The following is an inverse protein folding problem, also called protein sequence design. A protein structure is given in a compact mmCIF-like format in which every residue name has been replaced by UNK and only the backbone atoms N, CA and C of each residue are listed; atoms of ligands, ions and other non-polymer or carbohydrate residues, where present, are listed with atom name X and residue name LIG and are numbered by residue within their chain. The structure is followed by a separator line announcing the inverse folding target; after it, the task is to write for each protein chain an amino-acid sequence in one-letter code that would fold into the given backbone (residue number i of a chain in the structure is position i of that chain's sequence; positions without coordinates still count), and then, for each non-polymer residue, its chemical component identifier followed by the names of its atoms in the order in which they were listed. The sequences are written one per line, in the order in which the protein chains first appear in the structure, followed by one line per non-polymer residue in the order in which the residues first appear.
data_IF_154111615608
#
_entry.id   IF_154111615608
#
_cell.length_a   1.000
_cell.length_b   1.000
_cell.length_c   1.000
_cell.angle_alpha   90.00
_cell.angle_beta   90.00
_cell.angle_gamma   90.00
#
_symmetry.space_group_name_H-M   'P 1'
#
loop_
_entity.id
_entity.type
_entity.pdbx_description
1 polymer ?
#
# COMPACT_ATOMS: atom_id res chain seq x y z
N UNK A 1 -2.97 17.74 -10.82
CA UNK A 1 -2.97 16.41 -9.80
C UNK A 1 -2.29 15.29 -10.50
N UNK A 2 -2.93 14.40 -11.17
CA UNK A 2 -2.38 13.45 -11.77
C UNK A 2 -0.72 13.39 -11.98
N UNK A 3 -0.25 14.05 -13.29
CA UNK A 3 0.69 14.61 -13.25
C UNK A 3 1.85 14.57 -12.05
N UNK A 4 1.43 15.36 -11.56
CA UNK A 4 2.31 15.64 -10.21
C UNK A 4 2.64 14.69 -9.56
N UNK A 5 1.39 13.70 -9.40
CA UNK A 5 1.62 12.27 -8.37
C UNK A 5 2.84 11.32 -9.13
N UNK A 6 2.25 11.32 -10.65
CA UNK A 6 3.28 10.66 -11.21
C UNK A 6 4.62 11.16 -11.23
N UNK A 7 4.51 12.01 -11.55
CA UNK A 7 6.13 12.75 -11.21
C UNK A 7 6.70 12.66 -10.06
N UNK A 8 6.18 12.45 -8.51
CA UNK A 8 6.93 12.29 -7.05
C UNK A 8 7.45 11.21 -7.36
N UNK A 9 5.78 9.90 -7.69
CA UNK A 9 6.29 8.52 -7.65
C UNK A 9 8.00 8.06 -8.77
N UNK A 10 7.50 8.33 -9.58
CA UNK A 10 8.79 8.01 -10.37
C UNK A 10 9.85 9.03 -9.71
N UNK A 11 10.11 10.09 -9.77
CA UNK A 11 11.09 10.83 -8.47
C UNK A 11 11.56 9.97 -7.65
N UNK A 12 10.79 9.65 -7.50
CA UNK A 12 10.49 8.49 -5.96
C UNK A 12 11.81 7.19 -6.54
N UNK A 13 11.54 6.61 -7.62
CA UNK A 13 12.12 5.07 -8.08
C UNK A 13 13.23 5.67 -8.38
N UNK A 14 13.69 6.50 -9.14
CA UNK A 14 14.56 7.47 -9.65
C UNK A 14 15.97 7.92 -8.71
N UNK A 15 15.58 8.26 -7.48
CA UNK A 15 16.23 8.90 -6.54
C UNK A 15 16.26 7.35 -5.27
N UNK A 16 15.58 6.71 -5.19
CA UNK A 16 15.66 5.05 -4.53
C UNK A 16 16.37 4.26 -5.11
N UNK A 17 16.60 4.31 -6.41
CA UNK A 17 16.48 3.17 -7.19
C UNK A 17 17.54 1.87 -6.57
N UNK A 18 18.73 2.19 -6.06
CA UNK A 18 19.78 1.54 -5.53
C UNK A 18 18.80 0.52 -3.89
N UNK A 19 18.29 1.18 -3.24
CA UNK A 19 17.22 0.85 -2.33
C UNK A 19 16.25 0.20 -2.82
N UNK A 20 15.92 0.39 -3.83
CA UNK A 20 14.52 -0.23 -4.89
C UNK A 20 14.79 -1.95 -5.08
N UNK A 21 16.15 -1.74 -5.67
CA UNK A 21 16.92 -3.03 -6.16
C UNK A 21 17.35 -3.82 -4.87
N UNK A 22 17.59 -3.09 -3.52
CA UNK A 22 18.41 -3.86 -2.58
C UNK A 22 16.98 -5.05 -2.07
N UNK A 23 15.81 -3.88 -2.22
CA UNK A 23 14.54 -4.67 -1.64
C UNK A 23 14.22 -5.94 -2.56
N UNK A 24 14.15 -5.49 -3.99
CA UNK A 24 14.17 -6.99 -5.03
C UNK A 24 14.71 -7.90 -4.67
N UNK A 25 16.15 -8.01 -4.54
CA UNK A 25 17.31 -8.75 -4.20
C UNK A 25 17.02 -9.80 -3.08
N UNK A 26 16.64 -9.01 -2.36
CA UNK A 26 15.98 -9.85 -0.90
C UNK A 26 15.27 -10.13 -1.14
N UNK A 27 14.19 -10.03 -1.86
CA UNK A 27 12.25 -10.48 -2.05
C UNK A 27 13.16 -12.09 -2.80
N UNK A 28 13.78 -12.21 -3.53
CA UNK A 28 13.70 -13.15 -4.38
C UNK A 28 14.88 -14.16 -3.43
N UNK A 29 15.80 -13.73 -2.93
CA UNK A 29 17.07 -14.34 -2.11
C UNK A 29 16.30 -15.34 -1.02
N UNK A 30 15.48 -14.74 0.05
CA UNK A 30 14.97 -15.46 1.12
C UNK A 30 13.86 -16.57 0.57
N UNK A 31 13.39 -16.66 -0.47
CA UNK A 31 13.17 -18.02 -1.60
C UNK A 31 13.94 -19.37 -1.13
N UNK A 32 15.37 -18.48 -1.44
CA UNK A 32 16.47 -20.28 -1.24
C UNK A 32 16.86 -20.83 0.44
N UNK A 33 16.30 -19.63 0.91
CA UNK A 33 16.56 -20.07 2.69
C UNK A 33 15.56 -20.46 3.44
N UNK A 34 14.56 -21.11 2.39
CA UNK A 34 12.98 -22.02 3.19
C UNK A 34 13.73 -23.18 3.30
N UNK A 35 13.30 -24.30 4.55
CA UNK A 35 13.56 -25.44 4.86
C UNK A 35 12.29 -26.62 5.01
N UNK A 36 11.61 -26.01 4.92
CA UNK A 36 10.26 -27.39 4.78
C UNK A 36 9.56 -27.19 4.08
N UNK A 37 8.42 -27.89 3.12
CA UNK A 37 7.22 -27.17 2.38
C UNK A 37 6.08 -26.06 3.00
N UNK A 38 5.57 -26.31 4.15
CA UNK A 38 5.02 -25.56 4.83
C UNK A 38 5.66 -24.12 4.70
N UNK A 39 6.89 -24.09 4.83
CA UNK A 39 7.38 -21.95 4.82
C UNK A 39 7.37 -22.05 3.39
N UNK A 40 7.50 -22.96 2.49
CA UNK A 40 7.12 -22.51 0.89
C UNK A 40 6.02 -22.10 0.52
N UNK A 41 4.94 -23.11 1.08
CA UNK A 41 3.36 -22.72 0.99
C UNK A 41 3.29 -21.37 1.75
N UNK A 42 3.75 -21.01 3.21
CA UNK A 42 3.02 -19.81 3.25
C UNK A 42 3.22 -18.84 2.41
N UNK A 43 5.03 -18.22 1.87
CA UNK A 43 5.47 -17.04 1.22
C UNK A 43 4.56 -17.62 -0.53
N UNK A 44 4.33 -18.56 -1.04
CA UNK A 44 3.42 -18.80 -2.07
C UNK A 44 1.54 -18.32 -1.55
N UNK A 45 1.56 -18.20 -0.54
CA UNK A 45 0.07 -18.03 -0.21
C UNK A 45 0.13 -16.26 0.02
N UNK A 46 1.05 -15.50 0.64
CA UNK A 46 1.65 -14.12 0.95
C UNK A 46 1.54 -13.67 -0.47
N UNK A 47 2.48 -14.26 -1.81
CA UNK A 47 2.55 -13.94 -3.11
C UNK A 47 1.45 -13.86 -3.88
N UNK A 48 0.76 -15.07 -4.02
CA UNK A 48 -0.34 -14.83 -4.79
C UNK A 48 -1.74 -14.33 -3.98
N UNK A 49 -1.63 -13.91 -2.74
CA UNK A 49 -2.51 -12.50 -2.31
C UNK A 49 -2.07 -11.32 -2.62
N UNK A 50 -0.77 -11.13 -2.79
CA UNK A 50 -0.84 -9.60 -3.12
C UNK A 50 -0.76 -9.70 -4.86
N UNK A 51 -0.21 -10.82 -5.19
CA UNK A 51 -0.62 -11.03 -7.12
C UNK A 51 -2.31 -10.33 -7.00
N UNK A 52 -3.26 -10.83 -6.06
CA UNK A 52 -4.41 -10.61 -6.35
C UNK A 52 -4.67 -9.37 -6.35
N UNK A 53 -4.33 -8.92 -5.22
CA UNK A 53 -4.60 -7.40 -4.70
C UNK A 53 -3.98 -6.68 -5.68
N UNK A 54 -2.95 -6.78 -5.87
CA UNK A 54 -2.17 -5.99 -7.00
C UNK A 54 -3.21 -5.93 -8.06
N UNK A 55 -3.58 -7.00 -8.39
CA UNK A 55 -4.57 -7.10 -10.11
C UNK A 55 -5.91 -6.93 -10.13
N UNK A 56 -6.38 -6.80 -8.87
CA UNK A 56 -7.62 -5.51 -8.67
C UNK A 56 -7.42 -4.46 -8.13
N UNK A 57 -6.74 -4.26 -7.60
CA UNK A 57 -6.45 -2.92 -7.35
C UNK A 57 -5.65 -1.92 -8.63
N UNK A 58 -4.98 -2.63 -9.84
CA UNK A 58 -5.07 -2.35 -11.46
C UNK A 58 -6.04 -2.22 -12.20
N UNK A 59 -7.27 -3.13 -12.16
CA UNK A 59 -8.28 -3.02 -12.72
C UNK A 59 -9.12 -2.41 -12.20
N UNK A 60 -9.83 -1.80 -11.05
CA UNK A 60 -9.93 -0.75 -10.54
C UNK A 60 -9.36 0.49 -10.94
N UNK A 61 -8.35 1.25 -10.75
CA UNK A 61 -7.75 2.19 -11.50
C UNK A 61 -7.76 2.29 -12.78
N UNK A 62 -7.62 1.14 -13.61
CA UNK A 62 -7.69 1.54 -15.08
C UNK A 62 -9.52 1.78 -15.24
N UNK A 63 -10.02 0.81 -14.66
CA UNK A 63 -11.92 0.87 -14.63
C UNK A 63 -12.49 2.40 -14.62
N UNK A 64 -12.15 2.59 -13.24
CA UNK A 64 -11.90 4.16 -13.00
C UNK A 64 -11.85 5.12 -13.94
N UNK A 65 -10.41 5.49 -13.95
CA UNK A 65 -9.55 6.36 -15.19
C UNK A 65 -10.73 6.14 -16.21
N UNK A 66 -10.97 5.05 -17.00
CA UNK A 66 -11.03 4.80 -18.46
C UNK A 66 -12.81 5.14 -17.93
N UNK A 67 -13.59 5.09 -17.20
CA UNK A 67 -15.02 5.67 -17.03
C UNK A 67 -14.91 7.21 -16.72
N UNK A 68 -13.90 7.55 -15.98
CA UNK A 68 -13.88 9.26 -15.86
C UNK A 68 -13.82 9.77 -17.38
N UNK A 69 -13.35 9.14 -18.11
CA UNK A 69 -12.56 9.76 -19.12
C UNK A 69 -13.81 9.56 -20.46
N UNK A 70 -13.82 8.57 -20.34
CA UNK A 70 -15.74 8.36 -21.09
C UNK A 70 -16.95 9.64 -21.01
N UNK A 71 -16.62 9.87 -19.43
CA UNK A 71 -17.62 11.23 -19.41
C UNK A 71 -17.35 12.23 -20.24
N UNK A 72 -16.65 12.32 -20.93
CA UNK A 72 -16.40 13.51 -21.86
C UNK A 72 -16.80 13.54 -23.37
N UNK A 73 -17.52 12.22 -23.13
CA UNK A 73 -17.62 11.35 -24.62
C UNK A 73 -19.57 11.98 -24.70
N UNK A 74 -20.38 11.83 -23.15
CA UNK A 74 -21.62 12.51 -22.73
C UNK A 74 -22.37 13.36 -23.88
N UNK A 75 -21.35 14.59 -23.80
CA UNK A 75 -21.98 15.85 -24.80
C UNK A 75 -22.19 15.61 -26.29
N UNK A 76 -21.35 14.72 -27.15
CA UNK A 76 -20.97 14.67 -28.40
C UNK A 76 -22.20 13.59 -28.89
N UNK A 77 -22.50 12.21 -27.77
CA UNK A 77 -23.17 11.53 -28.04
C UNK A 77 -24.81 11.87 -28.14
N UNK A 78 -25.32 12.55 -27.38
CA UNK A 78 -26.16 13.40 -27.03
C UNK A 78 -26.60 14.47 -27.81
N UNK A 79 -25.94 15.20 -28.31
CA UNK A 79 -26.16 15.53 -29.90
C UNK A 79 -26.27 15.24 -30.65
N UNK A 80 -25.64 14.27 -31.05
CA UNK A 80 -26.61 13.29 -32.41
C UNK A 80 -27.38 12.42 -31.79
N UNK A 81 -28.09 11.97 -30.72
CA UNK A 81 -28.70 11.00 -30.48
C UNK A 81 -29.92 11.54 -30.13
N UNK A 82 -29.97 12.74 -29.25
CA UNK A 82 -30.84 14.02 -29.43
C UNK A 82 -30.72 15.25 -29.23
N UNK A 83 -30.81 15.91 -30.51
CA UNK A 83 -30.28 17.17 -30.91
C UNK A 83 -30.65 18.08 -30.15
N UNK A 84 -30.22 19.59 -29.80
CA UNK A 84 -31.24 20.34 -29.32
C UNK A 84 -30.93 21.29 -30.63
N UNK A 85 -31.70 22.59 -30.44
CA UNK A 85 -31.53 23.76 -30.99
C UNK A 85 -29.99 24.44 -30.61
N UNK A 86 -29.37 24.07 -30.07
CA UNK A 86 -27.59 24.89 -29.61
C UNK A 86 -27.13 23.72 -28.97
N UNK A 87 -25.89 23.58 -29.83
CA UNK A 87 -25.14 22.23 -29.50
C UNK A 87 -24.71 22.19 -28.00
N UNK A 88 -24.74 21.44 -27.10
CA UNK A 88 -24.18 20.92 -25.76
C UNK A 88 -22.61 21.80 -25.34
N UNK A 89 -22.29 22.38 -24.57
CA UNK A 89 -20.94 22.77 -24.09
C UNK A 89 -19.70 21.17 -24.29
N UNK A 90 -18.94 22.04 -24.78
CA UNK A 90 -17.95 20.53 -24.70
C UNK A 90 -17.73 20.11 -22.90
N UNK A 91 -17.18 19.27 -22.75
CA UNK A 91 -16.92 18.54 -21.96
C UNK A 91 -15.16 17.85 -21.94
N UNK A 92 -13.88 18.51 -21.65
CA UNK A 92 -13.17 18.06 -22.06
C UNK A 92 -12.47 17.34 -20.97
N UNK A 93 -11.73 16.25 -21.54
CA UNK A 93 -11.17 15.28 -20.89
C UNK A 93 -10.39 15.74 -19.43
N UNK A 94 -10.05 17.10 -19.28
CA UNK A 94 -9.17 17.45 -17.99
C UNK A 94 -9.03 19.02 -18.64
N UNK A 95 -8.92 19.88 -18.22
CA UNK A 95 -8.84 21.56 -18.16
C UNK A 95 -7.69 21.47 -18.76
N UNK A 96 -7.45 22.12 -20.05
CA UNK A 96 -6.27 22.18 -20.22
C UNK A 96 -6.43 23.85 -21.72
N UNK A 97 -5.63 24.28 -22.08
CA UNK A 97 -5.38 25.04 -23.29
C UNK A 97 -4.54 24.40 -24.21
N UNK A 98 -4.69 23.94 -25.66
CA UNK A 98 -4.07 23.18 -26.58
C UNK A 98 -4.08 24.27 -27.75
N UNK A 99 -4.10 25.42 -27.57
CA UNK A 99 -3.88 26.50 -28.38
C UNK A 99 -5.03 26.50 -30.02
N UNK A 100 -5.94 25.29 -29.90
CA UNK A 100 -6.87 25.11 -30.88
C UNK A 100 -7.73 25.16 -30.57
N UNK A 101 -9.35 25.51 -31.17
CA UNK A 101 -10.19 24.94 -31.05
C UNK A 101 -11.00 23.73 -30.33
N UNK A 102 -11.58 23.90 -29.59
CA UNK A 102 -11.87 23.05 -28.38
C UNK A 102 -13.06 21.92 -29.61
N UNK A 103 -13.90 22.63 -30.27
CA UNK A 103 -14.94 21.64 -30.80
C UNK A 103 -14.07 20.71 -31.89
N UNK A 104 -13.38 22.00 -32.87
CA UNK A 104 -13.21 21.37 -33.76
C UNK A 104 -11.79 19.94 -34.04
N UNK A 105 -11.35 20.31 -33.19
CA UNK A 105 -9.91 19.44 -32.52
C UNK A 105 -10.48 18.47 -31.25
N UNK A 106 -11.68 18.14 -31.08
CA UNK A 106 -12.04 17.19 -30.17
C UNK A 106 -11.51 15.95 -29.94
N UNK A 107 -12.06 15.53 -30.85
CA UNK A 107 -11.07 13.89 -31.16
C UNK A 107 -9.76 13.87 -30.84
N UNK A 108 -8.83 14.62 -31.53
CA UNK A 108 -7.43 14.60 -31.15
C UNK A 108 -6.97 14.79 -29.93
N UNK A 109 -7.69 15.85 -29.14
CA UNK A 109 -7.28 16.27 -27.80
C UNK A 109 -7.91 15.46 -26.73
N UNK A 110 -8.78 14.50 -26.70
CA UNK A 110 -9.53 13.35 -26.63
C UNK A 110 -8.41 12.21 -26.39
N UNK A 111 -8.31 11.62 -27.82
CA UNK A 111 -7.09 10.41 -27.91
C UNK A 111 -6.00 10.99 -27.05
N UNK A 112 -5.39 12.08 -27.84
CA UNK A 112 -4.48 12.23 -26.83
C UNK A 112 -4.25 12.33 -25.48
N UNK A 113 -5.52 12.71 -24.55
CA UNK A 113 -5.76 12.14 -23.18
C UNK A 113 -5.72 11.26 -22.72
N UNK A 114 -6.65 10.10 -23.48
CA UNK A 114 -6.26 8.55 -23.15
C UNK A 114 -5.18 8.38 -23.30
N UNK A 115 -4.34 9.17 -24.37
CA UNK A 115 -2.65 8.01 -24.09
C UNK A 115 -1.65 8.58 -22.92
N UNK A 116 -1.91 9.84 -22.80
CA UNK A 116 -1.13 10.67 -21.31
C UNK A 116 -1.81 9.66 -20.13
N UNK A 117 -3.59 9.85 -20.18
CA UNK A 117 -3.87 9.07 -18.52
C UNK A 117 -3.47 7.26 -18.71
N UNK A 118 -3.40 7.02 -19.52
CA UNK A 118 -3.07 5.12 -19.83
C UNK A 118 -1.57 5.73 -19.28
N UNK A 119 -0.93 6.43 -19.31
CA UNK A 119 0.59 6.37 -19.31
C UNK A 119 1.21 6.61 -17.70
N UNK A 120 0.48 7.87 -17.32
CA UNK A 120 0.24 8.14 -15.79
C UNK A 120 -0.41 7.34 -15.03
N UNK A 121 -1.12 6.69 -15.33
CA UNK A 121 -2.01 5.53 -14.37
C UNK A 121 -0.92 4.09 -13.85
N UNK A 122 -0.47 3.68 -15.22
CA UNK A 122 0.61 2.88 -15.13
C UNK A 122 1.46 2.94 -14.18
N UNK A 123 2.35 4.44 -14.37
CA UNK A 123 3.16 4.49 -13.39
C UNK A 123 2.78 4.56 -12.03
N UNK A 124 1.14 4.96 -11.41
CA UNK A 124 1.04 5.50 -10.31
C UNK A 124 0.71 3.34 -9.91
N UNK A 125 0.04 3.01 -10.52
CA UNK A 125 -0.41 1.80 -10.61
C UNK A 125 0.67 0.88 -10.50
N UNK A 126 1.83 0.95 -10.83
CA UNK A 126 3.45 0.32 -11.05
C UNK A 126 4.11 0.58 -9.55
N UNK A 127 4.27 1.61 -9.11
CA UNK A 127 4.83 1.96 -8.21
C UNK A 127 3.80 1.24 -6.56
N UNK A 128 2.37 1.71 -6.96
CA UNK A 128 1.55 1.02 -5.47
C UNK A 128 1.82 -0.37 -5.46
N UNK A 129 1.66 -1.10 -6.71
CA UNK A 129 1.56 -2.31 -6.81
C UNK A 129 2.70 -2.98 -6.05
N UNK A 130 4.39 -2.32 -6.41
CA UNK A 130 5.30 -2.52 -5.52
C UNK A 130 5.62 -2.07 -4.64
N UNK A 131 5.06 -1.68 -3.81
CA UNK A 131 5.14 -1.20 -2.18
C UNK A 131 4.40 -2.08 -1.92
N UNK A 132 2.79 -2.45 -2.39
CA UNK A 132 1.96 -3.45 -1.86
C UNK A 132 2.60 -4.83 -1.75
N UNK A 133 3.20 -5.20 -2.62
CA UNK A 133 4.28 -6.65 -2.72
C UNK A 133 5.55 -7.01 -1.28
N UNK A 134 5.71 -5.34 -1.19
CA UNK A 134 6.89 -5.57 -0.33
C UNK A 134 6.27 -5.77 0.80
N UNK A 135 5.19 -5.10 0.99
CA UNK A 135 4.71 -5.17 2.56
C UNK A 135 4.06 -6.66 2.70
N UNK A 136 3.29 -7.32 1.63
CA UNK A 136 3.19 -8.67 1.89
C UNK A 136 4.31 -9.43 1.90
N UNK A 137 5.14 -9.23 1.29
CA UNK A 137 6.43 -9.69 1.25
C UNK A 137 6.84 -9.94 3.10
N UNK A 138 7.03 -9.06 3.66
CA UNK A 138 7.44 -8.46 5.31
C UNK A 138 6.43 -9.01 5.53
N UNK A 139 5.26 -9.11 5.84
CA UNK A 139 4.25 -10.00 6.13
C UNK A 139 4.25 -11.52 6.06
N UNK A 140 4.64 -11.99 5.20
CA UNK A 140 5.41 -13.70 4.34
C UNK A 140 6.54 -14.34 5.69
N UNK A 141 7.14 -12.90 5.82
CA UNK A 141 8.70 -13.38 6.54
C UNK A 141 8.05 -12.90 8.12
N UNK A 142 7.61 -12.00 8.45
CA UNK A 142 6.88 -11.85 9.73
C UNK A 142 6.08 -13.45 10.59
N UNK A 143 5.01 -13.80 9.55
CA UNK A 143 4.15 -15.14 9.67
C UNK A 143 5.85 -15.86 9.95
N UNK A 144 6.39 -16.41 8.92
CA UNK A 144 7.46 -17.24 8.83
C UNK A 144 8.27 -17.67 10.00
N UNK A 145 8.35 -16.27 10.70
CA UNK A 145 9.32 -16.10 12.01
C UNK A 145 8.53 -16.55 13.07
N UNK A 146 7.27 -16.18 13.43
CA UNK A 146 6.21 -16.26 14.33
C UNK A 146 6.25 -18.23 14.16
N UNK A 147 5.99 -18.97 12.88
CA UNK A 147 5.90 -20.44 12.74
C UNK A 147 7.34 -21.23 13.63
N UNK A 148 8.72 -20.08 12.85
CA UNK A 148 9.55 -21.09 13.20
C UNK A 148 10.04 -20.55 14.79
N UNK A 149 9.71 -19.71 15.46
CA UNK A 149 9.58 -19.78 16.67
C UNK A 149 8.47 -20.93 17.78
N UNK A 150 7.43 -21.08 17.09
CA UNK A 150 6.12 -22.22 17.47
C UNK A 150 6.73 -23.62 17.60
N UNK A 151 7.48 -23.87 16.11
CA UNK A 151 7.79 -24.86 15.90
C UNK A 151 9.36 -25.36 16.81
N UNK A 152 9.84 -24.52 17.24
CA UNK A 152 11.08 -24.15 18.16
C UNK A 152 10.78 -25.08 19.56
N UNK A 153 9.15 -24.84 19.64
CA UNK A 153 8.54 -24.58 21.05
C UNK A 153 8.14 -26.57 21.31
N UNK A 154 6.89 -26.10 20.18
CA UNK A 154 6.56 -27.54 20.08
C UNK A 154 7.62 -29.28 20.36
N UNK A 155 8.94 -28.85 19.21
CA UNK A 155 9.86 -29.89 19.74
C UNK A 155 10.73 -29.98 20.44
N UNK A 156 10.60 -29.03 21.61
CA UNK A 156 11.18 -29.10 22.66
C UNK A 156 10.33 -29.57 23.58
N UNK A 157 8.68 -29.17 23.50
CA UNK A 157 7.84 -30.10 24.91
C UNK A 157 7.95 -31.68 24.54
N UNK A 158 8.13 -31.99 23.16
CA UNK A 158 7.80 -33.26 22.61
C UNK A 158 9.32 -34.20 23.64
N UNK A 159 10.79 -33.48 23.23
CA UNK A 159 11.92 -33.68 23.41
C UNK A 159 12.17 -33.66 25.25
N UNK A 160 11.43 -32.46 26.31
CA UNK A 160 11.37 -32.60 27.58
C UNK A 160 10.02 -34.12 27.88
N UNK A 161 9.24 -34.28 27.33
CA UNK A 161 8.80 -35.91 27.10
C UNK A 161 9.40 -36.80 27.19
N UNK A 162 10.17 -37.11 26.42
CA UNK A 162 10.99 -38.44 25.67
C UNK A 162 12.45 -38.08 26.70
N UNK A 163 12.82 -37.24 26.96
CA UNK A 163 14.30 -36.91 27.58
C UNK A 163 14.26 -37.11 29.19
N UNK A 164 13.56 -38.43 29.73
CA UNK A 164 14.44 -39.71 30.53
C UNK A 164 15.80 -39.79 30.03
N UNK A 165 16.71 -39.97 29.14
CA UNK A 165 17.86 -40.07 28.10
C UNK A 165 19.01 -39.31 27.60
N UNK A 166 19.69 -39.00 28.57
CA UNK A 166 21.22 -38.64 27.88
C UNK A 166 21.12 -37.82 26.99
N UNK A 167 22.69 -36.99 27.04
CA UNK A 167 22.77 -35.22 26.38
C UNK A 167 23.22 -35.82 24.88
N UNK A 168 23.07 -34.80 24.16
CA UNK A 168 23.23 -34.35 23.00
C UNK A 168 22.33 -33.67 22.06
N UNK A 169 21.57 -32.81 22.27
CA UNK A 169 20.67 -31.98 21.21
C UNK A 169 20.79 -30.50 21.59
N UNK A 170 22.22 -30.10 22.07
CA UNK A 170 22.47 -28.33 22.35
C UNK A 170 22.52 -27.37 21.20
N UNK A 171 23.52 -28.29 19.92
CA UNK A 171 23.92 -26.98 19.31
C UNK A 171 22.88 -27.01 18.10
N UNK A 172 22.07 -27.95 17.93
CA UNK A 172 21.17 -27.92 16.63
C UNK A 172 19.67 -26.99 16.94
N UNK A 173 19.18 -27.07 18.49
CA UNK A 173 18.44 -26.08 19.42
C UNK A 173 19.03 -24.82 18.97
N UNK A 174 20.41 -23.65 19.54
CA UNK A 174 20.79 -22.81 19.40
C UNK A 174 20.62 -22.63 17.70
N UNK A 175 21.04 -23.63 16.94
CA UNK A 175 21.17 -23.38 15.59
C UNK A 175 19.82 -22.89 14.96
N UNK A 176 18.77 -23.39 15.31
CA UNK A 176 17.18 -23.48 14.60
C UNK A 176 16.95 -21.78 15.63
N UNK A 177 17.23 -21.43 16.85
CA UNK A 177 16.75 -20.08 17.56
C UNK A 177 17.40 -19.07 16.45
N UNK A 178 18.84 -19.28 16.98
CA UNK A 178 19.40 -18.25 16.05
C UNK A 178 18.67 -17.99 14.85
N UNK A 179 18.60 -18.70 14.37
CA UNK A 179 18.12 -18.76 12.54
C UNK A 179 16.64 -18.12 12.94
N UNK A 180 15.79 -18.48 14.13
CA UNK A 180 14.41 -17.71 13.74
C UNK A 180 14.56 -16.08 14.24
N UNK A 181 15.61 -15.71 14.92
CA UNK A 181 16.05 -14.26 15.46
C UNK A 181 15.98 -13.95 14.39
N UNK A 182 17.18 -14.60 13.65
CA UNK A 182 17.68 -13.73 12.05
C UNK A 182 16.52 -13.65 11.20
N UNK A 183 15.30 -14.31 10.89
CA UNK A 183 14.64 -14.29 10.01
C UNK A 183 13.50 -12.88 10.80
N UNK A 184 13.70 -12.90 11.92
CA UNK A 184 12.66 -12.17 12.76
C UNK A 184 13.45 -10.41 12.33
N UNK A 185 14.67 -10.68 12.40
CA UNK A 185 15.75 -9.19 12.27
C UNK A 185 15.85 -9.08 10.65
N UNK A 186 15.29 -9.65 9.86
CA UNK A 186 15.02 -9.49 7.97
C UNK A 186 13.88 -8.88 7.74
N UNK A 187 12.80 -9.29 8.50
CA UNK A 187 11.65 -8.64 8.39
C UNK A 187 11.78 -7.39 8.84
N UNK A 188 12.38 -7.06 10.46
CA UNK A 188 12.41 -5.53 10.63
C UNK A 188 13.10 -4.48 9.53
N UNK A 189 14.78 -5.29 9.33
CA UNK A 189 15.39 -4.44 8.42
C UNK A 189 14.31 -3.84 6.80
N UNK A 190 13.99 -5.12 6.68
CA UNK A 190 13.13 -5.09 5.36
C UNK A 190 12.25 -4.18 5.10
N UNK A 191 11.26 -4.11 6.13
CA UNK A 191 10.17 -2.92 7.07
C UNK A 191 10.58 -1.90 6.65
N UNK A 192 11.97 -1.59 7.26
CA UNK A 192 12.53 -0.50 7.74
C UNK A 192 13.22 0.03 6.80
N UNK A 193 13.49 -0.83 5.46
CA UNK A 193 13.98 -0.11 4.42
C UNK A 193 12.47 0.26 3.15
N UNK A 194 11.95 -0.38 3.48
CA UNK A 194 11.00 -0.13 2.49
C UNK A 194 10.48 1.27 3.21
N UNK A 195 10.11 2.00 4.36
CA UNK A 195 9.89 3.16 5.19
C UNK A 195 10.94 4.28 5.17
N UNK A 196 12.00 3.55 4.70
CA UNK A 196 13.36 4.77 4.51
C UNK A 196 13.35 5.16 2.94
N UNK A 197 12.24 3.99 2.00
CA UNK A 197 12.60 4.17 0.96
C UNK A 197 10.99 5.26 0.45
N UNK A 198 9.81 5.12 0.51
CA UNK A 198 8.46 5.36 0.32
C UNK A 198 8.08 6.45 1.32
N UNK A 199 8.51 6.49 2.52
CA UNK A 199 8.10 7.75 3.57
C UNK A 199 7.79 9.27 3.42
N UNK A 200 8.69 9.69 2.66
CA UNK A 200 8.48 10.88 2.08
C UNK A 200 7.41 10.94 1.09
N UNK A 201 7.26 10.23 -0.18
CA UNK A 201 6.40 9.90 -1.22
C UNK A 201 5.16 9.66 -1.01
N UNK A 202 4.92 8.90 0.07
CA UNK A 202 3.63 8.86 1.13
C UNK A 202 3.43 10.02 2.24
N UNK A 203 3.98 10.95 2.39
CA UNK A 203 3.54 12.16 3.43
C UNK A 203 3.28 13.11 1.90
N UNK A 204 4.31 13.33 1.14
CA UNK A 204 3.59 14.37 -0.17
C UNK A 204 2.33 13.51 -0.91
N UNK A 205 2.03 12.46 -0.87
CA UNK A 205 0.66 11.80 -1.47
C UNK A 205 -0.43 12.27 -0.53
N UNK A 206 -0.32 11.84 1.01
CA UNK A 206 -1.46 12.70 1.78
C UNK A 206 -1.66 13.82 1.71
N UNK A 207 -0.69 14.74 2.06
CA UNK A 207 -0.87 16.12 1.73
C UNK A 207 -1.81 16.80 0.53
N UNK A 208 -1.61 16.23 -0.74
CA UNK A 208 -1.60 16.48 -1.44
C UNK A 208 -3.47 15.88 -1.90
N UNK A 209 -3.42 14.47 -1.34
CA UNK A 209 -5.01 14.27 -1.27
C UNK A 209 -5.70 15.08 -0.14
N UNK A 210 -5.45 15.08 0.71
CA UNK A 210 -6.21 15.71 1.69
C UNK A 210 -6.41 17.27 1.22
N UNK A 211 -5.92 18.00 0.58
CA UNK A 211 -5.92 18.96 -0.58
C UNK A 211 -6.94 19.14 -1.16
N UNK A 212 -6.68 17.96 -1.98
CA UNK A 212 -7.50 17.95 -3.17
C UNK A 212 -8.86 17.87 -2.97
N UNK A 213 -8.85 16.82 -1.95
CA UNK A 213 -10.86 16.46 -1.73
C UNK A 213 -11.43 17.12 -0.74
N UNK A 214 -10.52 18.25 -0.11
CA UNK A 214 -11.41 19.58 0.48
C UNK A 214 -11.36 20.53 -0.58
N UNK A 215 -10.82 20.66 -1.63
CA UNK A 215 -10.98 21.45 -2.83
C UNK A 215 -12.70 21.49 -3.73
N UNK A 216 -12.20 19.84 -4.05
CA UNK A 216 -13.46 19.32 -4.69
C UNK A 216 -14.44 18.99 -4.29
N UNK A 217 -14.39 18.81 -2.92
CA UNK A 217 -16.16 19.29 -2.31
C UNK A 217 -16.61 20.59 -2.18
N UNK A 218 -15.71 21.49 -1.67
CA UNK A 218 -16.12 22.95 -2.17
C UNK A 218 -16.83 22.62 -3.85
N UNK A 219 -15.42 22.36 -4.68
CA UNK A 219 -16.50 22.73 -5.70
C UNK A 219 -17.80 21.89 -6.41
N UNK A 220 -17.89 20.82 -5.25
CA UNK A 220 -19.28 19.81 -5.50
C UNK A 220 -20.64 21.07 -4.86
N UNK A 221 -20.15 21.57 -3.88
CA UNK A 221 -21.44 22.68 -2.98
C UNK A 221 -21.57 24.18 -3.93
N UNK A 222 -20.44 24.31 -4.62
CA UNK A 222 -20.60 25.33 -5.06
C UNK A 222 -21.41 25.96 -6.21
N UNK A 223 -21.13 24.53 -7.24
CA UNK A 223 -21.60 24.52 -8.72
C UNK A 223 -23.01 24.38 -9.01
N UNK A 224 -23.27 26.15 -9.57
CA UNK A 224 -24.60 25.82 -11.06
C UNK A 224 -23.82 25.41 -11.92
N UNK A 225 -22.96 24.14 -11.85
CA UNK A 225 -22.44 23.40 -13.17
C UNK A 225 -23.88 22.13 -13.12
N UNK A 226 -24.01 22.01 -14.78
CA UNK A 226 -24.38 20.37 -15.32
C UNK A 226 -24.07 19.76 -14.47
N UNK A 227 -24.78 18.49 -14.25
CA UNK A 227 -24.82 17.29 -13.67
C UNK A 227 -23.82 16.23 -14.21
N UNK A 228 -23.24 16.67 -14.98
CA UNK A 228 -22.09 15.62 -15.84
C UNK A 228 -20.91 16.21 -14.81
N UNK A 229 -20.41 17.38 -14.42
CA UNK A 229 -19.63 17.95 -13.46
C UNK A 229 -19.35 17.17 -12.17
N UNK A 230 -20.52 17.66 -11.65
CA UNK A 230 -20.87 17.40 -10.27
C UNK A 230 -20.52 15.85 -10.14
N UNK A 231 -20.91 14.94 -11.09
CA UNK A 231 -20.50 13.52 -11.19
C UNK A 231 -19.66 12.90 -11.13
N UNK A 232 -18.23 13.64 -11.92
CA UNK A 232 -17.17 13.66 -12.69
C UNK A 232 -16.55 14.13 -10.77
N UNK A 233 -16.62 15.15 -10.70
CA UNK A 233 -15.80 15.30 -9.08
C UNK A 233 -16.18 13.98 -8.04
N UNK A 234 -17.60 13.91 -7.90
CA UNK A 234 -18.28 12.47 -6.90
C UNK A 234 -17.28 11.16 -7.28
N UNK A 235 -17.25 10.70 -8.63
CA UNK A 235 -15.81 9.86 -9.24
C UNK A 235 -14.96 10.36 -8.02
N UNK A 236 -13.98 11.49 -8.34
CA UNK A 236 -13.07 11.65 -8.38
C UNK A 236 -12.24 11.45 -6.97
N UNK A 237 -13.61 12.08 -5.94
CA UNK A 237 -13.40 12.15 -4.67
C UNK A 237 -13.17 10.74 -4.06
N UNK A 238 -14.32 10.10 -4.24
CA UNK A 238 -14.59 8.60 -4.36
C UNK A 238 -13.25 7.53 -4.52
N UNK A 239 -12.50 8.15 -5.90
CA UNK A 239 -11.60 7.52 -6.55
C UNK A 239 -10.64 7.48 -5.90
N UNK A 240 -10.19 8.76 -4.68
CA UNK A 240 -8.81 9.13 -4.26
C UNK A 240 -9.10 8.71 -2.82
N UNK A 241 -10.25 8.33 -2.24
CA UNK A 241 -10.63 7.79 -0.68
C UNK A 241 -10.70 6.13 -0.78
N UNK A 242 -10.99 5.60 -1.90
CA UNK A 242 -10.49 4.10 -2.01
C UNK A 242 -9.34 4.17 -2.35
N UNK A 243 -7.90 4.58 -2.83
CA UNK A 243 -6.95 4.51 -2.86
C UNK A 243 -5.96 5.11 -1.80
N UNK A 244 -6.33 5.89 -0.37
CA UNK A 244 -6.41 6.07 0.23
C UNK A 244 -6.40 4.85 1.46
N UNK A 245 -7.52 4.39 1.27
CA UNK A 245 -7.98 3.18 1.98
C UNK A 245 -7.17 1.92 1.82
N UNK A 246 -6.73 1.68 0.52
CA UNK A 246 -5.75 0.31 -0.25
C UNK A 246 -4.80 0.40 0.72
N UNK A 247 -4.03 1.95 0.49
CA UNK A 247 -2.95 1.96 1.07
C UNK A 247 -2.68 1.88 2.81
N UNK A 248 -3.67 2.20 3.77
CA UNK A 248 -4.27 1.97 5.00
C UNK A 248 -4.11 1.06 5.30
N UNK A 249 -4.75 0.05 4.59
CA UNK A 249 -5.25 -1.22 4.69
C UNK A 249 -4.22 -1.98 4.62
N UNK A 250 -3.26 -1.96 3.40
CA UNK A 250 -1.63 -2.65 3.54
C UNK A 250 -0.78 -2.22 4.65
N UNK A 251 -1.12 -1.11 5.08
CA UNK A 251 -0.29 -0.69 6.66
C UNK A 251 -0.83 -1.42 7.73
N UNK A 252 -2.01 -1.39 7.73
CA UNK A 252 -2.96 -1.95 8.88
C UNK A 252 -2.60 -3.43 9.40
N UNK A 253 -2.23 -4.08 8.27
CA UNK A 253 -2.16 -5.69 8.03
C UNK A 253 -0.44 -6.06 8.35
N UNK A 254 0.52 -5.17 8.07
CA UNK A 254 1.91 -4.98 8.48
C UNK A 254 1.81 -4.60 10.05
N UNK A 255 0.52 -3.69 10.56
CA UNK A 255 0.73 -3.79 12.13
C UNK A 255 0.25 -4.97 12.65
N UNK A 256 -1.05 -5.68 12.18
CA UNK A 256 -1.76 -6.84 13.11
C UNK A 256 -0.38 -7.73 12.43
N UNK A 257 0.14 -8.34 11.35
CA UNK A 257 1.27 -9.30 11.73
C UNK A 257 2.18 -8.77 12.40
N UNK A 258 3.07 -7.87 12.50
CA UNK A 258 3.71 -7.99 13.54
C UNK A 258 2.93 -8.05 15.04
N UNK A 259 2.29 -7.39 15.43
CA UNK A 259 1.16 -7.91 16.45
C UNK A 259 1.20 -9.71 16.65
N UNK A 260 0.54 -9.78 15.95
CA UNK A 260 0.72 -11.46 15.97
C UNK A 260 1.78 -12.15 16.24
N UNK A 261 3.25 -11.69 15.52
CA UNK A 261 4.32 -12.54 15.92
C UNK A 261 4.84 -12.16 17.09
N UNK A 262 4.76 -11.25 17.33
CA UNK A 262 4.93 -10.82 19.13
C UNK A 262 4.00 -11.53 20.15
N UNK A 263 3.01 -12.14 19.95
CA UNK A 263 2.24 -12.41 20.85
C UNK A 263 2.61 -14.50 20.66
N UNK A 264 2.44 -14.43 19.43
CA UNK A 264 3.56 -15.74 19.02
C UNK A 264 4.71 -16.17 20.09
N UNK A 265 5.70 -14.93 20.22
CA UNK A 265 6.80 -15.18 20.32
C UNK A 265 6.66 -15.00 22.24
N UNK A 266 6.14 -13.95 22.58
CA UNK A 266 5.59 -14.36 24.11
C UNK A 266 5.03 -15.35 24.59
N UNK A 267 3.99 -15.67 24.21
CA UNK A 267 3.21 -16.91 25.04
C UNK A 267 3.78 -18.06 24.57
N UNK A 268 4.84 -18.14 24.03
CA UNK A 268 5.92 -18.75 24.12
C UNK A 268 6.57 -19.80 25.67
N UNK A 269 6.75 -20.64 25.58
CA UNK A 269 7.50 -21.11 27.33
C UNK A 269 8.56 -21.18 27.31
N UNK A 270 9.38 -19.65 26.99
CA UNK A 270 10.58 -19.33 26.62
C UNK A 270 11.46 -19.35 27.88
N UNK A 271 10.87 -18.91 28.69
CA UNK A 271 11.00 -18.95 30.36
C UNK A 271 11.87 -20.48 30.62
N UNK A 272 11.67 -21.37 29.92
CA UNK A 272 11.93 -22.78 30.06
C UNK A 272 13.58 -22.79 29.38
N UNK A 273 13.78 -21.93 28.61
CA UNK A 273 15.27 -22.06 27.60
C UNK A 273 16.17 -21.99 27.93
N UNK A 274 17.25 -22.50 27.59
CA UNK A 274 18.48 -21.92 28.22
C UNK A 274 19.03 -20.65 28.14
N UNK A 275 19.72 -20.17 28.98
CA UNK A 275 19.91 -18.51 29.40
C UNK A 275 20.74 -17.93 28.42
N UNK A 276 21.07 -18.77 27.58
CA UNK A 276 21.48 -18.15 26.44
C UNK A 276 20.40 -17.63 25.11
N UNK A 277 19.53 -18.30 25.02
CA UNK A 277 18.08 -18.46 24.18
C UNK A 277 17.64 -17.76 25.00
N UNK A 278 16.96 -17.57 26.36
CA UNK A 278 16.07 -16.09 26.83
C UNK A 278 16.67 -15.16 26.69
N UNK A 279 18.43 -14.76 26.65
CA UNK A 279 18.68 -13.55 26.44
C UNK A 279 18.13 -12.86 25.18
N UNK A 280 18.25 -14.32 23.81
CA UNK A 280 18.17 -13.38 22.59
C UNK A 280 16.65 -13.31 22.32
N UNK A 281 15.74 -14.10 22.85
CA UNK A 281 13.77 -13.44 22.69
C UNK A 281 13.86 -12.27 23.66
N UNK A 282 14.11 -12.10 24.79
CA UNK A 282 14.22 -11.14 25.38
C UNK A 282 14.51 -9.51 24.39
N UNK A 283 15.18 -10.22 23.59
CA UNK A 283 16.06 -8.64 22.88
C UNK A 283 14.61 -9.10 21.58
N UNK A 284 14.63 -10.01 21.14
CA UNK A 284 13.35 -9.60 19.91
C UNK A 284 12.51 -9.69 20.36
N UNK A 285 11.55 -10.16 21.84
CA UNK A 285 10.36 -9.69 22.50
C UNK A 285 10.25 -8.09 22.46
N UNK A 286 11.48 -7.54 23.70
CA UNK A 286 11.80 -5.97 23.46
C UNK A 286 11.65 -5.07 21.98
N UNK A 287 12.08 -5.40 20.86
CA UNK A 287 12.29 -5.36 19.72
C UNK A 287 10.65 -5.27 19.06
N UNK A 288 9.94 -6.35 19.01
CA UNK A 288 8.65 -6.44 19.44
C UNK A 288 7.45 -5.88 19.83
N UNK A 289 7.70 -5.57 20.69
CA UNK A 289 6.93 -4.37 21.50
C UNK A 289 6.55 -3.37 20.95
N UNK A 290 7.38 -2.85 20.02
CA UNK A 290 6.74 -1.60 19.11
C UNK A 290 6.37 -2.36 17.64
N UNK A 291 5.10 -2.28 17.40
CA UNK A 291 4.81 -3.00 16.29
C UNK A 291 5.29 -2.29 14.82
N UNK A 292 6.04 -3.19 13.78
CA UNK A 292 6.28 -3.04 12.77
C UNK A 292 5.08 -1.96 11.93
N UNK A 293 5.48 -0.68 11.82
CA UNK A 293 4.63 -0.11 10.90
C UNK A 293 5.04 0.87 9.50
N UNK A 294 3.90 1.00 8.96
CA UNK A 294 4.33 1.91 7.45
C UNK A 294 3.88 3.26 7.64
N UNK A 295 4.83 4.56 7.45
CA UNK A 295 4.57 5.79 7.97
C UNK A 295 4.85 6.19 7.35
N UNK A 296 4.66 7.96 6.86
CA UNK A 296 4.67 9.04 6.18
C UNK A 296 5.09 10.12 7.63
N UNK A 297 6.82 9.94 7.28
CA UNK A 297 7.60 10.73 8.15
C UNK A 297 7.79 10.58 9.39
N UNK A 298 6.90 9.48 10.05
CA UNK A 298 6.82 9.29 11.50
C UNK A 298 6.06 10.37 11.99
N UNK A 299 5.24 10.80 10.98
CA UNK A 299 4.17 12.18 11.66
C UNK A 299 2.80 11.19 11.37
N UNK A 300 2.45 10.40 10.00
CA UNK A 300 1.12 9.48 9.75
C UNK A 300 1.16 8.26 9.57
N UNK A 301 1.04 7.32 10.63
CA UNK A 301 0.91 6.01 10.57
C UNK A 301 0.05 5.64 9.76
N UNK A 302 0.17 4.56 8.54
CA UNK A 302 -0.65 3.69 7.93
C UNK A 302 -1.48 2.89 8.63
N UNK A 303 -2.64 3.13 8.78
CA UNK A 303 -4.01 2.61 9.70
C UNK A 303 -5.22 3.23 9.28
N UNK A 304 -6.23 1.96 9.59
CA UNK A 304 -7.70 2.40 9.22
C UNK A 304 -8.11 3.44 9.93
N UNK A 305 -7.61 3.77 11.33
CA UNK A 305 -7.87 4.38 12.12
C UNK A 305 -7.23 6.05 11.84
N UNK A 306 -6.03 6.07 11.10
CA UNK A 306 -5.63 7.42 10.80
C UNK A 306 -6.45 7.53 9.22
N UNK A 307 -6.32 6.81 8.47
CA UNK A 307 -7.38 7.04 7.16
C UNK A 307 -8.97 8.02 7.59
N UNK A 308 -9.17 7.54 8.41
CA UNK A 308 -10.11 8.23 9.30
C UNK A 308 -10.01 9.66 9.90
N UNK A 309 -9.51 9.65 9.96
CA UNK A 309 -8.53 11.35 10.62
C UNK A 309 -8.16 12.24 9.37
N UNK A 310 -7.71 11.21 8.44
CA UNK A 310 -7.69 12.05 6.54
C UNK A 310 -8.81 12.49 6.35
N UNK A 311 -10.29 11.80 6.25
CA UNK A 311 -11.18 11.93 6.00
C UNK A 311 -11.81 13.12 6.61
N UNK A 312 -11.71 13.46 8.01
CA UNK A 312 -12.48 13.89 9.18
C UNK A 312 -11.75 15.96 8.62
N UNK A 313 -10.42 15.37 8.43
CA UNK A 313 -9.56 17.18 8.59
C UNK A 313 -9.79 17.18 7.06
N UNK A 314 -10.34 16.28 6.34
CA UNK A 314 -10.83 16.92 4.83
C UNK A 314 -11.74 17.57 4.56
N UNK A 315 -13.09 17.00 5.17
CA UNK A 315 -14.20 17.87 5.45
C UNK A 315 -13.89 18.89 6.34
N UNK A 316 -13.31 18.84 7.60
CA UNK A 316 -13.31 20.29 8.21
C UNK A 316 -12.20 21.30 7.43
N UNK A 317 -11.20 21.01 6.75
CA UNK A 317 -11.04 22.22 5.58
C UNK A 317 -11.63 22.39 4.75
N UNK A 318 -12.66 21.40 4.10
CA UNK A 318 -14.29 21.71 3.03
C UNK A 318 -14.65 22.90 3.63
N UNK A 319 -15.38 22.48 5.42
CA UNK A 319 -15.96 23.24 6.08
C UNK A 319 -15.56 24.97 5.90
N UNK A 320 -14.46 25.09 6.45
CA UNK A 320 -13.68 25.89 6.49
C UNK A 320 -13.69 26.99 5.31
N UNK A 321 -13.30 26.46 4.15
CA UNK A 321 -13.35 27.07 2.83
C UNK A 321 -14.60 27.39 2.27
N UNK A 322 -15.82 26.73 2.68
CA UNK A 322 -17.03 26.90 2.53
C UNK A 322 -17.32 27.92 3.39
N UNK A 323 -17.06 28.42 4.66
CA UNK A 323 -17.58 29.22 5.20
C UNK A 323 -16.96 30.66 4.92
N UNK A 324 -15.61 30.49 4.40
CA UNK A 324 -14.93 31.57 4.10
C UNK A 324 -15.53 32.66 2.35
N UNK A 325 -16.22 32.15 1.85
CA UNK A 325 -16.36 32.43 1.04
C UNK A 325 -18.17 32.67 0.69
#
# INVERSE_FOLDING_TARGET
MLAVITLIKLYTCCFNQYKIKILIDWLFMEWDELKTPEEREIMQRYAETGRRYSLGYSLYCFITGFLFICLSLIPPILDVALPLNESRPVLPAYPGHYFVDEREYFTYTFLHAIVAWEIAVTGIVAHDCMLLTYIEHVCSILTLAGLRFERLMRKRNDHVNALYSHAGPSDVHRKEITFSVCTHRKALKFAQLIEDTFSLTLAIQIVINTIMISITLLQITQQNAGILIMVRYVLFVLSQLIHLFCLSFEGQKLIDHSLQTRDKIYNSPWYKMSAQSQKMLMFVMEKALNPIFLSACKIYIFSIENFTTVVQTSMSYFTVLATLE
#
